data_IF_225930212282
#
_entry.id   IF_225930212282
#
_cell.length_a   1.000
_cell.length_b   1.000
_cell.length_c   1.000
_cell.angle_alpha   90.00
_cell.angle_beta   90.00
_cell.angle_gamma   90.00
#
_symmetry.space_group_name_H-M   'P 1'
#
loop_
_entity.id
_entity.type
_entity.pdbx_description
1 polymer ?
#
# COMPACT_ATOMS: atom_id res chain seq x y z
N UNK A 1 13.90 -27.22 18.50
CA UNK A 1 14.00 -26.00 17.85
C UNK A 1 12.39 -26.40 17.34
N UNK A 2 11.06 -25.57 18.02
CA UNK A 2 9.97 -25.74 17.10
C UNK A 2 9.85 -25.09 15.80
N UNK A 3 9.64 -26.04 14.77
CA UNK A 3 9.38 -25.52 13.38
C UNK A 3 8.31 -24.68 13.51
N UNK A 4 8.17 -23.29 12.75
CA UNK A 4 7.30 -22.45 12.56
C UNK A 4 6.16 -22.63 12.03
N UNK A 5 6.33 -23.87 11.00
CA UNK A 5 5.23 -24.75 10.33
C UNK A 5 4.59 -25.58 11.26
N UNK A 6 4.97 -25.70 12.17
CA UNK A 6 4.41 -26.70 13.06
C UNK A 6 3.51 -26.40 14.15
N UNK A 7 4.14 -25.02 14.76
CA UNK A 7 3.21 -24.05 15.29
C UNK A 7 2.09 -23.44 14.79
N UNK A 8 1.77 -23.10 13.40
CA UNK A 8 0.69 -22.48 12.96
C UNK A 8 -0.43 -23.58 12.83
N UNK A 9 0.03 -25.10 12.44
CA UNK A 9 -0.93 -26.51 12.45
C UNK A 9 -1.80 -26.43 13.79
N UNK A 10 -1.11 -25.48 14.95
CA UNK A 10 -1.54 -25.50 16.41
C UNK A 10 -3.22 -24.76 16.45
N UNK A 11 -3.41 -24.00 15.04
CA UNK A 11 -4.52 -23.77 14.87
C UNK A 11 -5.90 -24.26 14.49
N UNK A 12 -6.69 -24.49 14.92
CA UNK A 12 -8.38 -24.71 14.51
C UNK A 12 -8.24 -24.34 13.07
N UNK A 13 -8.19 -22.74 12.81
CA UNK A 13 -8.31 -22.21 11.39
C UNK A 13 -7.60 -21.07 11.02
N UNK A 14 -6.95 -21.57 9.62
CA UNK A 14 -5.82 -20.80 9.22
C UNK A 14 -7.09 -19.78 8.08
N UNK A 15 -7.23 -18.52 8.13
CA UNK A 15 -7.97 -17.66 7.30
C UNK A 15 -6.40 -16.64 6.53
N UNK A 16 -6.78 -16.94 5.23
CA UNK A 16 -5.95 -16.42 3.96
C UNK A 16 -6.66 -15.33 3.48
N UNK A 17 -5.76 -13.82 2.97
CA UNK A 17 -6.78 -13.21 2.14
C UNK A 17 -6.68 -13.37 0.39
N UNK A 18 -6.30 -14.47 0.30
CA UNK A 18 -6.52 -15.30 -1.22
C UNK A 18 -6.19 -16.49 -1.09
N UNK A 19 -6.55 -17.54 -2.51
CA UNK A 19 -6.53 -18.59 -2.82
C UNK A 19 -5.19 -19.37 -2.81
N UNK A 20 -4.37 -18.11 -3.46
CA UNK A 20 -3.14 -18.18 -3.61
C UNK A 20 -2.22 -18.18 -2.31
N UNK A 21 -2.33 -17.59 -1.55
CA UNK A 21 -1.98 -17.36 -0.04
C UNK A 21 -2.24 -19.02 -0.26
N UNK A 22 -3.45 -19.46 0.08
CA UNK A 22 -3.72 -20.79 0.80
C UNK A 22 -3.29 -21.67 0.47
N UNK A 23 -2.91 -21.78 -0.88
CA UNK A 23 -2.26 -22.75 -1.40
C UNK A 23 -1.17 -22.79 -1.34
N UNK A 24 -0.32 -21.49 -1.64
CA UNK A 24 0.85 -21.49 -0.92
C UNK A 24 1.06 -22.19 0.43
N UNK A 25 0.58 -21.24 1.20
CA UNK A 25 0.46 -22.04 2.71
C UNK A 25 0.95 -23.73 2.57
N UNK A 26 -0.54 -24.56 1.88
CA UNK A 26 -0.52 -25.98 1.74
C UNK A 26 0.70 -26.55 0.70
N UNK A 27 1.71 -25.86 -0.01
CA UNK A 27 2.17 -26.57 -0.68
C UNK A 27 4.02 -26.52 0.11
N UNK A 28 4.03 -25.35 0.99
CA UNK A 28 4.87 -24.92 2.04
C UNK A 28 4.82 -26.05 2.90
N UNK A 29 3.89 -26.59 3.31
CA UNK A 29 3.18 -27.37 4.58
C UNK A 29 3.88 -28.75 3.97
N UNK A 30 3.39 -29.21 2.93
CA UNK A 30 3.64 -30.56 2.05
C UNK A 30 4.87 -30.64 1.72
N UNK A 31 5.90 -29.29 2.22
CA UNK A 31 7.53 -29.50 1.36
C UNK A 31 8.00 -30.43 3.18
N UNK A 32 7.32 -29.73 3.94
CA UNK A 32 8.04 -30.19 5.18
C UNK A 32 7.32 -31.48 5.95
N UNK A 33 6.19 -31.79 5.58
CA UNK A 33 5.46 -32.77 6.59
C UNK A 33 4.50 -33.52 5.49
N UNK A 34 3.76 -34.88 5.65
CA UNK A 34 2.75 -35.08 5.16
C UNK A 34 1.62 -34.44 5.45
N UNK A 35 0.92 -33.90 4.53
CA UNK A 35 -0.38 -33.01 4.85
C UNK A 35 -1.52 -34.17 4.35
N UNK A 36 -2.75 -34.31 5.09
CA UNK A 36 -3.71 -35.06 4.66
C UNK A 36 -5.19 -34.24 4.76
N UNK A 37 -5.44 -34.28 3.06
CA UNK A 37 -6.63 -33.61 3.37
C UNK A 37 -7.49 -34.36 3.22
N UNK A 38 -8.84 -34.22 4.38
CA UNK A 38 -10.14 -35.20 4.76
C UNK A 38 -11.21 -34.89 4.15
N UNK A 39 -11.32 -33.92 3.56
CA UNK A 39 -12.94 -33.13 2.58
C UNK A 39 -12.23 -31.68 2.43
N UNK A 40 -12.72 -31.30 1.38
CA UNK A 40 -12.73 -29.50 1.13
C UNK A 40 -11.18 -28.99 1.54
N UNK A 41 -11.34 -28.21 2.46
CA UNK A 41 -10.29 -27.24 3.26
C UNK A 41 -10.03 -27.82 4.77
N UNK A 42 -9.66 -29.39 5.07
CA UNK A 42 -9.49 -29.99 5.80
C UNK A 42 -8.88 -30.44 5.95
N UNK A 43 -7.89 -30.43 6.99
CA UNK A 43 -6.10 -31.13 6.64
C UNK A 43 -5.86 -31.76 8.05
N UNK A 44 -4.86 -32.21 7.65
CA UNK A 44 -3.85 -33.25 8.92
C UNK A 44 -2.72 -32.64 8.52
N UNK A 45 -1.59 -31.88 9.23
CA UNK A 45 -0.42 -32.02 9.51
C UNK A 45 0.01 -32.45 10.55
N UNK A 46 1.67 -33.34 11.05
CA UNK A 46 1.64 -33.80 12.09
C UNK A 46 1.34 -34.38 13.46
N UNK A 47 0.09 -34.83 12.99
CA UNK A 47 -1.48 -35.14 14.08
C UNK A 47 -2.02 -34.16 14.18
N UNK A 48 -2.00 -33.11 13.57
CA UNK A 48 -2.79 -31.85 14.00
C UNK A 48 -3.97 -31.67 12.77
N UNK A 49 -5.62 -31.55 13.65
CA UNK A 49 -6.24 -31.23 12.79
C UNK A 49 -6.78 -29.93 12.50
N UNK A 50 -6.35 -29.58 11.29
CA UNK A 50 -7.15 -27.71 11.12
C UNK A 50 -7.78 -27.34 9.96
N UNK A 51 -8.37 -26.64 9.99
CA UNK A 51 -9.21 -25.92 8.62
C UNK A 51 -8.26 -24.50 8.30
N UNK A 52 -8.08 -24.72 6.78
CA UNK A 52 -7.49 -23.22 5.99
C UNK A 52 -8.99 -22.82 5.25
N UNK A 53 -9.52 -21.50 5.25
CA UNK A 53 -10.53 -20.73 4.46
C UNK A 53 -9.50 -19.44 3.98
N UNK A 54 -10.25 -18.87 2.74
CA UNK A 54 -10.06 -17.67 2.57
C UNK A 54 -10.63 -16.77 2.78
N UNK A 55 -10.46 -15.37 3.40
CA UNK A 55 -11.65 -14.30 4.06
C UNK A 55 -10.68 -13.28 3.39
N UNK A 56 -10.82 -12.39 2.08
CA UNK A 56 -10.69 -11.48 1.66
C UNK A 56 -11.03 -10.05 2.49
N UNK A 57 -10.09 -9.28 3.09
CA UNK A 57 -10.25 -8.47 3.77
C UNK A 57 -11.26 -6.91 3.94
N UNK A 58 -12.47 -6.68 3.90
CA UNK A 58 -13.09 -5.61 3.57
C UNK A 58 -12.98 -4.08 4.44
N UNK A 59 -13.93 -3.42 3.79
CA UNK A 59 -13.88 -1.68 4.67
C UNK A 59 -15.50 -1.78 4.69
N UNK A 60 -16.02 -0.64 5.96
CA UNK A 60 -17.49 -0.54 5.95
C UNK A 60 -17.68 1.03 5.04
N UNK A 61 -18.31 0.50 3.49
CA UNK A 61 -18.85 1.42 2.74
C UNK A 61 -19.43 2.53 3.17
N UNK A 62 -20.71 2.33 3.70
CA UNK A 62 -21.54 3.37 4.27
C UNK A 62 -20.91 4.27 5.74
N UNK A 63 -19.97 3.91 6.18
CA UNK A 63 -19.24 4.65 7.13
C UNK A 63 -18.44 5.38 6.43
N UNK A 64 -17.74 4.93 5.18
CA UNK A 64 -16.87 6.28 4.26
C UNK A 64 -18.02 6.65 3.65
N UNK A 65 -18.94 6.15 2.87
CA UNK A 65 -19.22 7.37 2.25
C UNK A 65 -19.86 8.60 2.74
N UNK A 66 -20.17 8.42 4.53
CA UNK A 66 -21.27 9.27 5.25
C UNK A 66 -19.94 10.19 5.83
N UNK A 67 -18.41 9.82 5.95
CA UNK A 67 -17.33 10.76 6.28
C UNK A 67 -17.00 11.33 5.17
N UNK A 68 -17.13 10.97 4.02
CA UNK A 68 -16.64 11.53 2.77
C UNK A 68 -17.37 13.05 2.12
N UNK A 69 -18.58 12.68 2.76
CA UNK A 69 -19.43 13.89 2.80
C UNK A 69 -19.36 14.71 3.23
N UNK A 70 -18.41 14.73 4.33
CA UNK A 70 -18.45 15.41 5.50
C UNK A 70 -17.74 16.68 5.16
N UNK A 71 -17.66 17.94 6.05
CA UNK A 71 -17.30 19.25 5.40
C UNK A 71 -15.60 18.70 5.69
N UNK A 72 -15.18 19.65 4.43
CA UNK A 72 -13.78 19.89 4.27
C UNK A 72 -12.92 20.81 5.50
N UNK A 73 -12.19 20.50 6.25
CA UNK A 73 -11.43 21.57 7.17
C UNK A 73 -11.32 22.78 6.16
N UNK A 74 -11.13 23.89 6.70
CA UNK A 74 -11.10 24.89 6.69
C UNK A 74 -9.95 25.81 4.84
N UNK A 75 -8.74 24.94 5.76
CA UNK A 75 -7.25 24.36 4.83
C UNK A 75 -7.32 23.82 3.44
N UNK A 76 -8.29 22.70 3.90
CA UNK A 76 -8.07 21.67 2.54
C UNK A 76 -9.75 22.32 1.68
N UNK A 77 -10.63 22.97 2.26
CA UNK A 77 -11.82 23.38 1.28
C UNK A 77 -10.76 24.88 0.98
N UNK A 78 -9.88 25.83 1.27
CA UNK A 78 -9.16 26.58 0.06
C UNK A 78 -8.07 25.85 -0.95
N UNK A 79 -7.63 25.01 -0.19
CA UNK A 79 -6.59 24.29 -1.74
C UNK A 79 -7.47 23.65 -2.56
N UNK A 80 -8.48 23.49 -2.43
CA UNK A 80 -9.80 22.70 -3.23
C UNK A 80 -9.96 23.53 -4.06
N UNK A 81 -10.08 25.05 -3.81
CA UNK A 81 -10.56 25.81 -4.46
C UNK A 81 -9.20 26.47 -5.66
N UNK A 82 -8.04 26.82 -4.55
CA UNK A 82 -7.37 27.24 -5.75
C UNK A 82 -6.37 26.09 -6.70
N UNK A 83 -6.62 25.18 -6.54
CA UNK A 83 -6.49 23.83 -7.24
C UNK A 83 -8.01 23.55 -8.21
N UNK A 84 -8.88 24.60 -8.48
CA UNK A 84 -10.33 24.22 -9.29
C UNK A 84 -9.52 23.71 -10.58
N UNK A 85 -8.85 24.35 -11.24
CA UNK A 85 -8.39 24.00 -12.36
C UNK A 85 -7.03 22.72 -12.93
N UNK A 86 -6.56 22.61 -11.10
CA UNK A 86 -5.60 21.49 -11.87
C UNK A 86 -6.12 20.21 -11.42
N UNK A 87 -6.01 18.50 -12.12
CA UNK A 87 -6.40 17.27 -11.75
C UNK A 87 -5.56 16.99 -10.84
N UNK A 88 -5.89 16.37 -9.50
CA UNK A 88 -5.42 15.82 -8.68
C UNK A 88 -5.19 14.13 -9.01
N UNK A 89 -3.80 13.77 -8.70
CA UNK A 89 -3.49 12.73 -8.69
C UNK A 89 -2.72 11.99 -7.14
N UNK A 90 -3.68 10.95 -6.52
CA UNK A 90 -3.52 11.45 -5.15
C UNK A 90 -3.38 9.75 -4.44
N UNK A 91 -2.06 9.88 -3.65
CA UNK A 91 -2.05 8.21 -3.43
C UNK A 91 -1.54 8.42 -1.74
N UNK A 92 -2.48 7.44 -0.98
CA UNK A 92 -1.87 7.12 0.65
C UNK A 92 -1.70 5.70 0.77
N UNK A 93 -0.50 5.96 1.31
CA UNK A 93 0.21 4.55 1.91
C UNK A 93 1.48 4.26 2.80
N UNK A 94 1.76 3.57 4.22
CA UNK A 94 2.26 3.60 4.68
C UNK A 94 3.79 3.60 3.68
N UNK A 95 4.93 3.92 4.41
CA UNK A 95 6.14 4.33 3.69
C UNK A 95 6.84 2.39 3.95
N UNK A 96 6.71 2.11 2.56
CA UNK A 96 7.02 1.09 2.49
C UNK A 96 7.59 -0.19 1.50
N UNK A 97 8.53 -0.43 1.38
CA UNK A 97 9.06 -1.18 -0.35
C UNK A 97 8.23 -2.34 -0.71
N UNK A 98 7.26 -2.34 0.27
CA UNK A 98 6.63 -3.71 -0.50
C UNK A 98 5.35 -2.69 -1.82
N UNK A 99 5.58 -1.04 -1.02
CA UNK A 99 4.07 -0.37 -2.31
C UNK A 99 4.75 -0.04 -3.53
N UNK A 100 6.19 -0.18 -3.92
CA UNK A 100 6.30 -0.05 -5.14
C UNK A 100 6.51 1.50 -5.50
N UNK A 101 7.06 2.22 -4.34
CA UNK A 101 6.57 3.92 -4.33
C UNK A 101 7.49 4.81 -5.64
N UNK A 102 8.79 3.96 -5.57
CA UNK A 102 9.61 4.42 -6.44
C UNK A 102 9.53 4.58 -7.85
N UNK A 103 8.51 3.30 -8.02
CA UNK A 103 8.43 2.93 -9.41
C UNK A 103 7.33 3.77 -9.88
N UNK A 104 6.50 4.52 -9.13
CA UNK A 104 4.79 5.18 -8.90
C UNK A 104 5.65 6.72 -9.35
N UNK A 105 6.69 7.28 -9.04
CA UNK A 105 7.43 8.35 -9.35
C UNK A 105 7.87 8.04 -10.33
N UNK A 106 8.79 7.33 -10.52
CA UNK A 106 9.20 7.32 -12.74
C UNK A 106 7.70 7.01 -13.13
N UNK A 107 6.79 6.03 -13.37
CA UNK A 107 5.80 6.44 -13.83
C UNK A 107 5.03 7.49 -13.81
N UNK A 108 5.20 8.62 -13.19
CA UNK A 108 4.53 10.20 -13.16
C UNK A 108 5.95 10.85 -13.25
N UNK A 109 7.13 10.75 -13.50
CA UNK A 109 7.90 11.14 -14.39
C UNK A 109 8.08 11.19 -15.95
N UNK A 110 7.64 9.85 -16.15
CA UNK A 110 7.36 9.46 -17.84
C UNK A 110 6.18 9.91 -18.26
N UNK A 111 4.78 10.05 -17.52
CA UNK A 111 3.38 10.66 -17.76
C UNK A 111 4.29 12.29 -18.15
N UNK A 112 5.28 12.67 -17.35
CA UNK A 112 5.12 14.59 -17.49
C UNK A 112 6.16 14.33 -18.66
N UNK A 113 7.16 13.57 -18.88
CA UNK A 113 7.78 13.31 -20.20
C UNK A 113 6.97 13.30 -21.26
N UNK A 114 6.79 12.34 -21.74
CA UNK A 114 5.17 12.23 -22.68
C UNK A 114 4.83 12.44 -23.00
N UNK A 115 3.79 13.56 -21.91
CA UNK A 115 2.87 14.40 -22.15
C UNK A 115 2.78 15.21 -21.64
N UNK A 116 3.59 16.24 -22.25
CA UNK A 116 3.83 17.66 -22.09
C UNK A 116 2.46 18.52 -21.29
N UNK A 117 1.15 18.11 -22.74
CA UNK A 117 0.14 18.79 -22.63
C UNK A 117 -0.61 18.88 -20.84
N UNK A 118 0.15 17.75 -20.00
CA UNK A 118 -0.23 17.86 -18.67
C UNK A 118 0.24 18.70 -17.60
N UNK A 119 1.54 19.49 -17.98
CA UNK A 119 2.68 20.25 -16.75
C UNK A 119 1.93 21.16 -17.22
N UNK A 120 1.86 21.94 -15.44
CA UNK A 120 0.93 22.67 -14.87
C UNK A 120 -0.64 22.34 -14.67
N UNK A 121 -1.21 21.67 -15.02
CA UNK A 121 -2.30 20.81 -15.03
C UNK A 121 -3.03 20.08 -14.21
N UNK A 122 -1.85 19.10 -13.65
CA UNK A 122 -2.15 18.07 -12.67
C UNK A 122 -0.92 18.13 -11.65
N UNK A 123 -1.68 17.63 -10.64
CA UNK A 123 -0.29 17.13 -9.52
C UNK A 123 -0.02 15.86 -8.69
N UNK A 124 0.89 15.56 -8.65
CA UNK A 124 0.30 14.55 -8.10
C UNK A 124 0.88 14.53 -6.18
N UNK A 125 0.26 13.74 -5.44
CA UNK A 125 0.15 14.27 -4.02
C UNK A 125 0.34 13.03 -3.55
N UNK A 126 1.60 12.18 -2.81
CA UNK A 126 1.59 11.32 -2.37
C UNK A 126 2.18 11.48 -0.54
N UNK A 127 1.16 10.56 -0.16
CA UNK A 127 1.12 10.40 1.58
C UNK A 127 1.65 9.41 2.06
N UNK A 128 3.13 9.77 2.67
CA UNK A 128 3.48 8.23 3.09
C UNK A 128 4.48 8.22 4.07
N UNK A 129 3.15 7.76 5.63
CA UNK A 129 3.36 7.70 6.60
C UNK A 129 4.53 6.89 7.47
N UNK A 130 5.73 7.33 7.71
CA UNK A 130 7.06 6.77 8.35
C UNK A 130 6.57 5.82 8.94
N UNK A 131 6.83 4.33 8.75
CA UNK A 131 7.18 3.14 9.70
C UNK A 131 8.23 2.62 9.79
N UNK A 132 8.04 2.19 11.01
CA UNK A 132 9.52 1.24 11.19
C UNK A 132 10.93 1.72 11.35
N UNK A 133 10.82 3.05 11.47
CA UNK A 133 11.98 4.26 11.14
C UNK A 133 13.29 3.60 11.41
N UNK A 134 13.70 2.76 12.69
CA UNK A 134 14.73 1.57 13.00
C UNK A 134 15.27 1.04 11.68
N UNK A 135 14.93 0.44 11.07
CA UNK A 135 14.62 -0.37 9.83
C UNK A 135 15.62 -0.35 9.02
N UNK A 136 16.59 -0.33 8.76
CA UNK A 136 17.63 -0.07 7.57
C UNK A 136 16.88 0.08 6.68
N UNK A 137 16.54 -0.93 5.59
CA UNK A 137 15.55 -0.79 4.95
C UNK A 137 14.46 0.09 4.44
N UNK A 138 13.80 0.40 6.06
CA UNK A 138 12.68 1.72 5.27
C UNK A 138 13.11 3.08 5.55
N UNK A 139 14.56 2.84 5.81
CA UNK A 139 14.96 4.65 5.66
C UNK A 139 16.00 4.80 4.40
N UNK A 140 16.23 3.65 3.85
CA UNK A 140 16.73 3.62 2.43
C UNK A 140 15.54 4.06 1.26
N UNK A 141 14.73 3.35 1.36
CA UNK A 141 13.11 3.80 0.76
C UNK A 141 12.92 5.03 1.20
N UNK A 142 12.98 5.63 1.93
CA UNK A 142 12.68 6.95 2.72
C UNK A 142 13.62 8.04 1.77
N UNK A 143 14.87 7.91 1.71
CA UNK A 143 15.57 8.55 1.31
C UNK A 143 15.65 8.41 -0.32
N UNK A 144 15.10 7.59 -0.87
CA UNK A 144 15.04 7.66 -2.35
C UNK A 144 13.89 7.89 -2.63
N UNK A 145 12.77 8.13 -1.93
CA UNK A 145 11.64 8.52 -2.69
C UNK A 145 11.39 10.30 -2.44
N UNK A 146 12.32 10.61 -1.14
CA UNK A 146 13.04 11.87 -0.66
C UNK A 146 13.64 12.58 -2.33
N UNK A 147 14.60 11.90 -2.42
CA UNK A 147 15.45 12.16 -3.53
C UNK A 147 14.71 11.84 -4.91
N UNK A 148 13.54 10.85 -5.42
CA UNK A 148 12.96 11.33 -6.64
C UNK A 148 11.86 12.36 -6.86
N UNK A 149 11.24 12.87 -5.15
CA UNK A 149 10.19 13.64 -5.46
C UNK A 149 11.37 15.12 -5.46
N UNK A 150 12.33 15.37 -4.85
CA UNK A 150 13.37 16.65 -5.46
C UNK A 150 13.86 16.56 -7.42
N UNK A 151 13.96 15.48 -7.73
CA UNK A 151 14.54 15.31 -8.99
C UNK A 151 13.13 15.95 -9.75
N UNK A 152 12.31 15.09 -9.83
CA UNK A 152 10.86 15.31 -10.53
C UNK A 152 11.08 16.74 -10.41
N UNK A 153 11.03 17.51 -9.03
CA UNK A 153 10.13 18.87 -9.21
C UNK A 153 11.07 19.89 -9.55
N UNK A 154 12.77 19.88 -9.42
CA UNK A 154 13.58 20.13 -10.16
C UNK A 154 13.51 19.98 -11.82
N UNK A 155 13.14 19.18 -12.21
CA UNK A 155 13.45 18.71 -13.25
C UNK A 155 11.66 19.39 -14.20
N UNK A 156 10.69 19.23 -13.93
CA UNK A 156 9.50 19.44 -14.29
C UNK A 156 8.98 20.80 -13.61
N UNK A 157 9.52 21.19 -12.20
CA UNK A 157 8.65 22.63 -11.83
C UNK A 157 8.68 23.73 -12.27
N UNK A 158 8.08 24.51 -12.38
CA UNK A 158 7.80 26.11 -12.40
C UNK A 158 7.75 26.73 -11.51
N UNK A 159 7.70 28.36 -11.46
CA UNK A 159 6.90 29.28 -10.85
C UNK A 159 6.10 29.28 -10.91
N UNK A 160 5.29 28.62 -9.33
CA UNK A 160 3.62 28.65 -9.13
C UNK A 160 3.45 27.13 -9.56
N UNK A 161 4.14 26.06 -9.83
CA UNK A 161 3.60 24.87 -9.99
C UNK A 161 4.63 23.59 -9.59
N UNK A 162 4.10 22.70 -8.78
CA UNK A 162 4.54 21.96 -8.06
C UNK A 162 4.37 20.57 -8.60
N UNK A 163 5.11 20.18 -9.55
CA UNK A 163 4.50 18.44 -9.92
C UNK A 163 3.97 17.49 -8.79
N UNK A 164 5.31 17.25 -8.04
CA UNK A 164 4.69 15.92 -6.98
C UNK A 164 5.03 16.60 -5.42
N UNK A 165 4.02 16.23 -5.20
CA UNK A 165 4.20 16.46 -3.30
C UNK A 165 4.24 15.21 -2.67
N UNK A 166 5.48 14.93 -2.04
CA UNK A 166 5.51 13.94 -0.71
C UNK A 166 5.31 14.57 0.79
N UNK A 167 4.36 14.08 0.91
CA UNK A 167 3.97 14.11 2.58
C UNK A 167 4.70 13.28 3.35
N UNK A 168 5.33 13.18 4.67
CA UNK A 168 5.67 11.87 5.54
C UNK A 168 4.24 12.19 6.46
N UNK A 169 3.44 12.68 6.24
CA UNK A 169 1.97 13.18 7.27
C UNK A 169 0.68 12.84 6.72
N UNK A 170 -0.34 12.27 6.91
CA UNK A 170 -1.71 12.21 6.81
C UNK A 170 -2.16 14.41 7.25
N UNK A 171 -2.67 15.08 6.35
CA UNK A 171 -3.30 16.39 6.55
C UNK A 171 -3.53 16.26 8.10
N UNK A 172 -2.75 16.91 9.12
CA UNK A 172 -3.61 16.92 11.10
C UNK A 172 -4.29 18.22 10.66
N UNK A 173 -5.92 18.25 11.22
CA UNK A 173 -6.70 19.29 10.94
C UNK A 173 -5.84 20.31 12.04
#
# INVERSE_FOLDING_TARGET
>A
MMNCWSSLCDFDLLGFQTENDRLAFLDSLSSQTRVTTRSGKQHIAWGKDFQTEVYPIGIEPDEIALQAAGPLPPKLAQLKAELKNVKNIFSVERLDYSKGLPERFLAYEALLENYPQHRGKIRYTQIAPTSRGEVQAYQDIRHQLETEAGRINGKYGQLGWTPALLSESAFRP
#
